data_IF_198195168251
#
_entry.id   IF_198195168251
#
_cell.length_a   1.000
_cell.length_b   1.000
_cell.length_c   1.000
_cell.angle_alpha   90.00
_cell.angle_beta   90.00
_cell.angle_gamma   90.00
#
_symmetry.space_group_name_H-M   'P 1'
#
loop_
_entity.id
_entity.type
_entity.pdbx_description
1 polymer ?
#
# COMPACT_ATOMS: atom_id res chain seq x y z
N UNK A 1 11.84 -2.71 4.81
CA UNK A 1 11.78 -3.75 5.43
C UNK A 1 10.45 -3.45 6.75
N UNK A 2 10.78 -2.11 7.31
CA UNK A 2 9.35 -2.09 8.33
C UNK A 2 8.50 -1.90 7.91
N UNK A 3 7.47 -1.36 6.90
CA UNK A 3 6.41 -1.07 6.46
C UNK A 3 6.18 -2.99 5.90
N UNK A 4 7.24 -3.73 5.13
CA UNK A 4 6.41 -4.98 4.59
C UNK A 4 6.11 -5.49 5.89
N UNK A 5 6.87 -5.67 7.36
CA UNK A 5 7.01 -6.68 8.61
C UNK A 5 5.44 -5.85 9.17
N UNK A 6 5.26 -4.59 9.01
CA UNK A 6 3.97 -3.62 9.61
C UNK A 6 3.23 -4.56 8.89
N UNK A 7 3.07 -4.54 7.54
CA UNK A 7 1.81 -5.28 6.96
C UNK A 7 1.36 -6.72 7.05
N UNK A 8 2.70 -7.46 7.11
CA UNK A 8 2.22 -9.02 7.19
C UNK A 8 1.56 -9.03 8.83
N UNK A 9 2.26 -8.21 10.05
CA UNK A 9 1.43 -8.34 11.14
C UNK A 9 0.11 -7.30 11.09
N UNK A 10 0.09 -6.77 10.16
CA UNK A 10 -1.65 -6.41 9.87
C UNK A 10 -2.20 -7.67 9.79
N UNK A 11 -2.15 -8.39 8.66
CA UNK A 11 -2.56 -9.49 8.17
C UNK A 11 -2.53 -10.20 8.82
N UNK A 12 -2.18 -11.30 9.69
CA UNK A 12 -1.78 -12.28 10.15
C UNK A 12 -2.35 -12.16 11.96
N UNK A 13 -2.26 -10.83 12.30
CA UNK A 13 -2.30 -10.53 14.04
C UNK A 13 -3.39 -9.64 13.89
N UNK A 14 -3.30 -8.29 13.30
CA UNK A 14 -4.46 -7.65 13.44
C UNK A 14 -5.56 -7.67 13.19
N UNK A 15 -6.03 -7.90 11.88
CA UNK A 15 -7.07 -8.03 11.49
C UNK A 15 -7.85 -9.13 11.50
N UNK A 16 -7.25 -10.52 11.53
CA UNK A 16 -8.51 -11.61 12.52
C UNK A 16 -8.67 -11.27 13.93
N UNK A 17 -7.97 -11.04 14.92
CA UNK A 17 -8.29 -10.32 16.09
C UNK A 17 -9.01 -9.29 16.23
N UNK A 18 -8.99 -8.09 15.97
CA UNK A 18 -10.33 -7.03 15.59
C UNK A 18 -11.14 -7.64 14.50
N UNK A 19 -11.36 -8.05 13.70
CA UNK A 19 -12.48 -9.09 13.10
C UNK A 19 -13.27 -9.90 14.03
N UNK A 20 -12.80 -10.59 14.27
CA UNK A 20 -13.09 -11.67 15.36
C UNK A 20 -13.92 -10.77 16.53
N UNK A 21 -13.48 -9.50 17.05
CA UNK A 21 -14.11 -9.01 18.21
C UNK A 21 -15.23 -7.86 17.86
N UNK A 22 -15.14 -7.24 16.45
CA UNK A 22 -15.74 -6.28 16.10
C UNK A 22 -17.12 -7.05 15.47
N UNK A 23 -16.95 -8.33 14.77
CA UNK A 23 -18.11 -9.16 13.47
C UNK A 23 -18.06 -10.34 13.94
N UNK A 24 -19.11 -10.80 14.76
CA UNK A 24 -19.62 -12.01 14.85
C UNK A 24 -19.18 -13.32 13.92
N UNK A 25 -20.12 -12.33 12.96
CA UNK A 25 -19.77 -12.81 11.22
C UNK A 25 -18.55 -13.43 10.75
N UNK A 26 -17.66 -12.93 11.14
CA UNK A 26 -16.23 -13.02 10.53
C UNK A 26 -15.51 -14.24 11.57
N UNK A 27 -16.49 -15.15 12.54
CA UNK A 27 -15.90 -16.26 13.05
C UNK A 27 -16.93 -17.44 12.28
N UNK A 28 -17.88 -17.19 11.20
CA UNK A 28 -18.76 -18.00 10.57
C UNK A 28 -17.96 -17.87 9.40
N UNK A 29 -16.92 -17.62 8.89
CA UNK A 29 -16.45 -17.35 7.29
C UNK A 29 -15.56 -18.36 7.29
N UNK A 30 -15.31 -18.97 6.23
CA UNK A 30 -14.75 -19.91 5.63
C UNK A 30 -13.20 -19.55 5.78
N UNK A 31 -11.95 -20.35 5.92
CA UNK A 31 -10.80 -20.38 6.11
C UNK A 31 -10.40 -18.98 4.54
N UNK A 32 -10.97 -19.54 3.19
CA UNK A 32 -10.75 -18.62 2.50
C UNK A 32 -11.43 -17.67 2.60
N UNK A 33 -12.54 -17.50 2.68
CA UNK A 33 -13.31 -15.65 3.08
C UNK A 33 -12.72 -15.08 4.49
N UNK A 34 -11.94 -15.33 5.34
CA UNK A 34 -11.40 -14.59 5.95
C UNK A 34 -10.09 -14.70 5.19
N UNK A 35 -9.49 -15.09 4.64
CA UNK A 35 -8.00 -14.50 3.68
C UNK A 35 -8.21 -13.10 2.86
N UNK A 36 -9.85 -13.42 2.44
CA UNK A 36 -10.24 -12.39 1.67
C UNK A 36 -10.53 -11.20 2.40
N UNK A 37 -11.08 -11.41 3.26
CA UNK A 37 -11.90 -10.64 4.57
C UNK A 37 -10.74 -10.00 5.08
N UNK A 38 -9.25 -10.31 5.57
CA UNK A 38 -8.20 -9.53 5.76
C UNK A 38 -7.82 -9.07 4.92
N UNK A 39 -7.32 -9.56 3.99
CA UNK A 39 -6.93 -8.77 2.82
C UNK A 39 -7.53 -7.41 2.75
N UNK A 40 -8.85 -7.42 2.20
CA UNK A 40 -9.34 -6.29 1.94
C UNK A 40 -9.46 -4.91 3.09
N UNK A 41 -9.49 -5.70 4.13
CA UNK A 41 -9.11 -5.07 5.37
C UNK A 41 -7.77 -4.30 5.93
N UNK A 42 -6.82 -4.95 5.51
CA UNK A 42 -5.36 -4.62 5.20
C UNK A 42 -5.09 -3.19 4.13
N UNK A 43 -5.49 -3.92 2.85
CA UNK A 43 -5.64 -3.07 1.68
C UNK A 43 -6.54 -1.23 2.06
N UNK A 44 -8.05 -1.81 2.55
CA UNK A 44 -8.49 -0.40 3.34
C UNK A 44 -7.34 0.78 4.06
N UNK A 45 -7.08 0.03 5.19
CA UNK A 45 -6.12 0.59 5.94
C UNK A 45 -4.77 1.00 5.27
N UNK A 46 -4.09 0.50 4.30
CA UNK A 46 -3.06 0.82 3.18
C UNK A 46 -3.41 2.33 2.79
N UNK A 47 -5.03 2.19 2.21
CA UNK A 47 -5.25 3.54 1.01
C UNK A 47 -5.41 4.82 1.64
N UNK A 48 -6.29 4.77 2.86
CA UNK A 48 -6.59 5.62 4.11
C UNK A 48 -5.22 6.11 4.36
N UNK A 49 -4.13 5.64 4.80
CA UNK A 49 -3.18 5.81 5.38
C UNK A 49 -2.21 6.64 4.18
N UNK A 50 -1.69 5.66 3.55
CA UNK A 50 -1.09 6.78 1.79
C UNK A 50 -2.07 7.61 1.26
N UNK A 51 -3.14 7.14 1.12
CA UNK A 51 -4.10 8.46 0.65
C UNK A 51 -3.94 9.66 1.23
N UNK A 52 -3.85 9.48 2.74
CA UNK A 52 -4.38 10.71 3.85
C UNK A 52 -2.63 11.66 3.80
N UNK A 53 -1.54 10.82 3.75
CA UNK A 53 -0.50 11.10 3.67
C UNK A 53 -0.42 11.78 2.17
N UNK A 54 -0.63 11.00 1.38
CA UNK A 54 -0.53 12.27 0.03
C UNK A 54 -1.68 13.56 0.02
N UNK A 55 -2.60 13.67 0.96
CA UNK A 55 -3.56 14.69 0.60
C UNK A 55 -2.94 15.90 1.79
N UNK A 56 -2.33 15.27 2.93
CA UNK A 56 -1.21 16.19 3.74
C UNK A 56 -0.13 17.00 2.98
N UNK A 57 0.70 16.04 1.97
CA UNK A 57 1.71 16.63 1.32
C UNK A 57 1.08 17.71 0.23
N UNK A 58 0.06 17.35 -0.46
CA UNK A 58 -0.41 17.94 -1.76
C UNK A 58 -1.25 19.54 -0.86
N UNK A 59 -1.32 19.50 0.63
CA UNK A 59 -2.17 21.01 1.01
C UNK A 59 -0.70 21.50 1.81
N UNK A 60 -0.02 20.98 2.25
CA UNK A 60 1.04 21.34 3.74
C UNK A 60 2.20 21.71 2.80
N UNK A 61 2.47 20.68 1.55
CA UNK A 61 4.52 21.15 1.80
C UNK A 61 4.59 21.57 0.25
N UNK A 62 5.13 22.95 0.91
CA UNK A 62 5.24 23.92 -0.39
C UNK A 62 6.44 23.78 -1.10
N UNK A 63 7.36 23.45 -0.05
CA UNK A 63 8.72 22.78 -1.19
C UNK A 63 8.67 21.48 -1.93
N UNK A 64 7.59 20.92 -2.30
CA UNK A 64 7.43 19.58 -3.23
C UNK A 64 6.42 20.49 -4.46
N UNK A 65 5.50 20.78 -3.78
CA UNK A 65 4.67 22.09 -4.42
C UNK A 65 5.27 23.08 -5.85
N UNK A 66 6.36 23.57 -4.90
CA UNK A 66 7.04 24.80 -5.53
C UNK A 66 7.96 23.75 -6.94
N UNK A 67 8.62 23.10 -6.62
CA UNK A 67 9.25 22.43 -7.29
C UNK A 67 9.33 20.68 -7.41
N UNK A 68 7.83 19.98 -8.51
CA UNK A 68 7.41 19.45 -8.45
C UNK A 68 8.35 17.89 -9.19
N UNK A 69 9.79 18.72 -9.38
CA UNK A 69 10.14 17.43 -10.30
C UNK A 69 11.79 17.43 -9.82
N UNK A 70 12.02 18.31 -9.07
CA UNK A 70 13.54 18.56 -8.45
C UNK A 70 13.60 18.76 -6.99
N UNK A 71 12.42 19.00 -5.99
CA UNK A 71 12.39 19.13 -4.77
C UNK A 71 13.02 17.97 -3.86
N UNK A 72 13.53 18.52 -2.87
CA UNK A 72 13.50 17.40 -1.97
C UNK A 72 12.10 16.93 -0.97
N UNK A 73 11.43 16.27 -1.77
CA UNK A 73 10.41 15.58 -1.15
C UNK A 73 10.52 14.42 0.04
N UNK A 74 11.12 14.22 1.38
CA UNK A 74 11.27 13.38 2.34
C UNK A 74 10.12 13.07 2.87
N UNK A 75 8.71 13.36 2.96
CA UNK A 75 7.59 12.80 3.12
C UNK A 75 7.15 11.88 2.53
N UNK A 76 7.46 12.80 0.65
CA UNK A 76 7.06 11.60 -0.20
C UNK A 76 7.53 10.50 -0.49
N UNK A 77 8.88 10.27 -0.33
CA UNK A 77 9.45 9.56 0.16
C UNK A 77 9.09 8.46 1.15
N UNK A 78 9.39 8.88 2.27
CA UNK A 78 8.37 8.26 3.10
C UNK A 78 7.08 7.51 2.96
N UNK A 79 6.29 8.16 1.99
CA UNK A 79 4.80 7.57 1.49
C UNK A 79 4.84 6.47 0.33
N UNK A 80 6.22 6.60 -0.33
CA UNK A 80 6.26 5.38 -1.41
C UNK A 80 6.70 4.48 -0.79
N UNK A 81 7.62 4.56 0.49
CA UNK A 81 8.25 3.51 0.89
C UNK A 81 7.10 2.55 1.72
N UNK A 82 6.64 3.58 1.75
CA UNK A 82 5.29 2.53 2.96
C UNK A 82 4.19 1.65 2.06
N UNK A 83 4.17 2.33 0.98
CA UNK A 83 3.13 2.21 -0.57
C UNK A 83 4.02 0.74 -1.14
N UNK A 84 5.30 0.65 -0.92
CA UNK A 84 6.10 0.08 -1.76
C UNK A 84 5.73 -1.12 -0.80
N UNK A 85 5.82 -1.38 0.40
CA UNK A 85 6.20 -2.44 1.44
C UNK A 85 4.91 -2.63 1.62
N UNK A 86 3.78 -2.21 1.65
CA UNK A 86 2.55 -3.22 1.25
C UNK A 86 2.28 -3.48 -0.19
N UNK A 87 2.81 -3.14 -1.33
CA UNK A 87 2.81 -3.91 -2.62
C UNK A 87 3.45 -4.97 -2.30
N UNK A 88 4.72 -5.65 -1.86
CA UNK A 88 5.47 -6.71 -1.67
C UNK A 88 4.78 -7.31 -0.50
N UNK A 89 4.10 -7.17 0.23
CA UNK A 89 3.20 -7.74 1.43
C UNK A 89 2.10 -8.48 0.52
N UNK A 90 1.32 -7.17 -0.16
CA UNK A 90 0.18 -7.97 -1.42
C UNK A 90 0.95 -9.29 -2.46
N UNK A 91 2.05 -9.16 -3.12
CA UNK A 91 2.28 -9.45 -4.00
C UNK A 91 2.37 -11.22 -3.41
N UNK A 92 3.69 -11.34 -2.42
CA UNK A 92 3.50 -12.27 -1.25
C UNK A 92 2.00 -12.94 -0.82
N UNK A 93 1.20 -12.29 -0.82
CA UNK A 93 0.12 -12.95 -0.34
C UNK A 93 -0.83 -13.73 -1.24
N UNK A 94 -0.72 -12.94 -2.36
CA UNK A 94 -1.14 -13.03 -3.97
C UNK A 94 -0.43 -14.07 -4.10
N UNK A 95 0.86 -14.82 -4.42
CA UNK A 95 1.65 -15.64 -5.00
C UNK A 95 1.51 -17.18 -3.21
N UNK A 96 1.15 -16.84 -2.11
CA UNK A 96 0.91 -18.13 -1.27
C UNK A 96 -0.67 -18.28 -1.40
N UNK A 97 -1.74 -17.48 -1.51
CA UNK A 97 -2.95 -17.56 -2.05
C UNK A 97 -3.07 -17.31 -3.51
N UNK A 98 -2.86 -17.96 -4.08
CA UNK A 98 -2.79 -18.02 -5.70
C UNK A 98 -4.16 -18.65 -6.37
N UNK A 99 -4.58 -19.43 -5.50
CA UNK A 99 -5.75 -20.03 -5.77
C UNK A 99 -7.01 -19.48 -5.44
N UNK A 100 -7.15 -18.24 -4.61
CA UNK A 100 -7.93 -17.55 -3.86
C UNK A 100 -8.16 -16.26 -4.15
N UNK A 101 -7.24 -15.72 -4.61
CA UNK A 101 -6.89 -14.05 -4.79
C UNK A 101 -5.74 -13.47 -6.22
N UNK A 102 -5.67 -14.91 -6.92
CA UNK A 102 -4.21 -14.70 -7.78
C UNK A 102 -4.82 -14.07 -8.79
N UNK A 103 -4.17 -13.20 -9.83
CA UNK A 103 -4.54 -12.20 -10.95
C UNK A 103 -3.67 -11.80 -11.37
N UNK A 104 -3.14 -12.59 -12.90
CA UNK A 104 -2.04 -12.39 -14.03
C UNK A 104 -1.77 -10.74 -14.02
N UNK A 105 -3.31 -10.28 -14.18
CA UNK A 105 -3.24 -8.19 -14.29
C UNK A 105 -2.79 -7.93 -12.49
N UNK A 106 -3.14 -8.36 -11.95
CA UNK A 106 -2.77 -7.83 -10.50
C UNK A 106 -1.15 -7.49 -10.23
N UNK A 107 -0.72 -9.19 -10.92
CA UNK A 107 0.76 -9.37 -10.75
C UNK A 107 1.21 -8.62 -11.38
N UNK A 108 1.04 -8.38 -12.30
CA UNK A 108 2.15 -7.80 -13.42
C UNK A 108 1.68 -6.23 -12.98
N UNK A 109 0.67 -5.54 -12.61
CA UNK A 109 0.34 -4.34 -12.21
C UNK A 109 1.38 -3.50 -10.86
N UNK A 110 1.29 -4.93 -9.95
CA UNK A 110 2.23 -4.46 -8.82
C UNK A 110 3.44 -4.51 -9.19
N UNK A 111 3.80 -5.23 -10.26
CA UNK A 111 5.61 -5.69 -10.70
C UNK A 111 5.92 -4.17 -11.27
N UNK A 112 5.17 -3.69 -12.17
CA UNK A 112 5.02 -1.97 -12.54
C UNK A 112 5.00 -1.09 -11.64
N UNK A 113 4.13 -0.94 -10.69
CA UNK A 113 4.14 -0.15 -9.46
C UNK A 113 5.66 -0.06 -8.56
N UNK A 114 5.66 -1.50 -8.12
CA UNK A 114 7.25 -1.13 -7.67
C UNK A 114 8.13 -0.99 -8.32
N UNK A 115 8.88 -1.24 -9.60
CA UNK A 115 9.68 -0.70 -10.43
C UNK A 115 9.82 0.88 -10.61
N UNK A 116 8.45 1.33 -11.02
CA UNK A 116 7.88 2.97 -10.85
C UNK A 116 8.93 3.61 -9.35
N UNK A 117 8.53 2.96 -8.32
CA UNK A 117 8.53 3.46 -6.88
C UNK A 117 9.71 2.92 -6.58
N UNK A 118 10.54 1.90 -7.34
CA UNK A 118 12.43 1.91 -6.85
C UNK A 118 13.11 2.83 -8.20
N UNK A 119 12.24 3.49 -8.76
CA UNK A 119 13.20 4.94 -9.78
C UNK A 119 13.12 6.00 -9.00
N UNK A 120 11.70 6.24 -8.33
CA UNK A 120 11.54 7.47 -7.55
C UNK A 120 12.57 7.74 -6.42
N UNK A 121 12.43 6.04 -5.16
CA UNK A 121 13.29 6.03 -3.89
C UNK A 121 14.77 6.18 -4.58
N UNK A 122 15.18 5.76 -5.50
CA UNK A 122 16.61 5.82 -5.72
C UNK A 122 17.18 6.76 -6.26
N UNK A 123 16.83 7.07 -7.67
CA UNK A 123 16.58 8.57 -8.28
C UNK A 123 16.25 9.96 -7.88
N UNK A 124 15.48 10.15 -7.17
CA UNK A 124 14.74 11.19 -6.28
C UNK A 124 13.80 12.09 -7.61
N UNK A 125 13.13 11.10 -9.30
CA UNK A 125 12.60 12.04 -9.74
C UNK A 125 11.40 12.15 -9.90
N UNK A 126 10.38 12.94 -10.35
CA UNK A 126 9.14 12.82 -10.15
C UNK A 126 8.54 12.41 -9.31
N UNK A 127 8.65 12.79 -7.66
CA UNK A 127 8.38 12.51 -6.44
C UNK A 127 7.05 12.85 -6.58
N UNK A 128 6.54 14.28 -7.18
CA UNK A 128 5.63 14.76 -7.38
C UNK A 128 4.14 13.85 -8.12
N UNK A 129 4.62 13.39 -8.52
CA UNK A 129 4.14 12.94 -9.91
C UNK A 129 3.65 10.99 -9.45
N UNK A 130 4.54 10.65 -8.77
CA UNK A 130 4.35 9.52 -7.96
C UNK A 130 3.44 9.04 -6.70
N UNK A 131 3.11 10.21 -6.44
CA UNK A 131 2.32 10.49 -5.00
C UNK A 131 0.91 11.24 -5.38
N UNK A 132 0.76 11.92 -6.36
CA UNK A 132 0.12 12.47 -7.24
C UNK A 132 -0.25 12.25 -8.64
N UNK A 133 -1.35 10.99 -8.54
CA UNK A 133 -1.25 10.99 -10.17
C UNK A 133 -2.22 11.34 -10.73
N UNK A 134 -1.84 12.85 -11.03
CA UNK A 134 -2.67 14.34 -11.63
C UNK A 134 -2.27 14.11 -13.21
N UNK A 135 -3.15 13.29 -14.31
CA UNK A 135 -3.45 13.75 -15.62
C UNK A 135 -3.85 14.98 -15.62
N UNK A 136 -3.67 15.84 -16.04
CA UNK A 136 -3.97 17.24 -15.86
C UNK A 136 -4.25 17.22 -17.76
#
# INVERSE_FOLDING_TARGET
>A
AGSFSLFQVLFHIASPRLSASLSPGYKLLSEVQKTEWNSRCVSTLHALLVGSLSLYILWFDEAVNRDPVWGDPKLVKVNIAIASGYLINDLVLLLCHWTTIGDGFFLCHHLAALYAYQYVLNRGLLPYFANFRLDR
#
